data_IF_694322191929
#
_entry.id   IF_694322191929
#
_cell.length_a   1.000
_cell.length_b   1.000
_cell.length_c   1.000
_cell.angle_alpha   90.00
_cell.angle_beta   90.00
_cell.angle_gamma   90.00
#
_symmetry.space_group_name_H-M   'P 1'
#
loop_
_entity.id
_entity.type
_entity.pdbx_description
1 polymer ?
#
# COMPACT_ATOMS: atom_id res chain seq x y z
N UNK A 1 71.02 5.66 6.89
CA UNK A 1 71.38 6.19 5.89
C UNK A 1 70.93 7.41 5.92
N UNK A 2 71.24 8.41 5.69
CA UNK A 2 71.37 9.91 4.97
C UNK A 2 70.27 10.58 5.40
N UNK A 3 70.11 11.83 6.70
CA UNK A 3 70.01 13.21 6.29
C UNK A 3 71.31 13.85 5.24
N UNK A 4 71.25 14.86 4.62
CA UNK A 4 70.57 16.05 5.02
C UNK A 4 69.78 16.64 3.67
N UNK A 5 69.19 18.13 3.86
CA UNK A 5 69.89 19.27 3.34
C UNK A 5 69.48 20.62 4.41
N UNK A 6 70.14 21.53 4.87
CA UNK A 6 69.77 22.80 5.35
C UNK A 6 70.00 23.87 4.07
N UNK A 7 69.43 24.80 4.33
CA UNK A 7 69.84 26.19 4.07
C UNK A 7 68.58 27.21 4.05
N UNK A 8 68.82 28.51 4.67
CA UNK A 8 69.79 29.41 5.06
C UNK A 8 69.49 30.53 5.93
N UNK A 9 69.80 30.78 6.95
CA UNK A 9 70.33 31.86 7.47
C UNK A 9 70.32 33.22 6.86
N UNK A 10 69.23 34.25 7.31
CA UNK A 10 70.13 35.28 7.49
C UNK A 10 69.34 36.27 8.93
N UNK A 11 70.36 36.55 9.60
CA UNK A 11 70.41 37.42 10.84
C UNK A 11 70.78 38.53 10.72
N UNK A 12 69.85 39.79 10.67
CA UNK A 12 70.06 41.17 10.32
C UNK A 12 70.03 41.88 12.08
N UNK A 13 71.25 41.87 12.60
CA UNK A 13 71.57 43.50 13.06
C UNK A 13 70.53 43.63 14.58
N UNK A 14 70.85 43.84 15.83
CA UNK A 14 70.64 44.42 16.64
C UNK A 14 71.38 45.70 16.88
N UNK A 15 70.61 47.33 17.32
CA UNK A 15 71.30 47.87 18.42
C UNK A 15 69.96 48.53 18.99
N UNK A 16 70.54 49.96 20.01
CA UNK A 16 69.53 49.47 21.43
C UNK A 16 69.12 50.96 21.59
N UNK A 17 67.76 51.23 23.01
CA UNK A 17 66.75 51.56 22.77
C UNK A 17 67.21 52.78 23.15
N UNK A 18 66.29 54.09 22.55
CA UNK A 18 66.27 55.51 22.82
C UNK A 18 65.33 55.40 23.88
N UNK A 19 65.77 55.36 25.34
CA UNK A 19 64.41 55.77 25.93
C UNK A 19 64.11 57.66 25.88
N UNK A 20 63.15 57.76 25.78
CA UNK A 20 62.09 58.95 25.37
C UNK A 20 61.74 58.55 27.06
N UNK A 21 61.74 59.39 27.86
CA UNK A 21 60.98 60.06 28.61
C UNK A 21 60.54 61.49 28.49
N UNK A 22 58.95 61.52 27.99
CA UNK A 22 58.15 62.34 28.39
C UNK A 22 56.86 62.56 29.70
N UNK A 23 57.05 63.41 30.36
CA UNK A 23 55.95 63.34 31.21
C UNK A 23 55.03 63.67 30.78
N UNK A 24 53.99 63.17 31.90
CA UNK A 24 52.44 63.30 32.47
C UNK A 24 51.91 63.73 31.56
N UNK A 25 50.67 63.77 31.11
CA UNK A 25 49.71 64.00 30.85
C UNK A 25 48.12 63.17 30.25
N UNK A 26 46.97 63.31 30.80
CA UNK A 26 45.59 62.78 30.73
C UNK A 26 45.12 61.42 31.61
N UNK A 27 45.06 60.96 32.29
CA UNK A 27 43.98 59.90 33.00
C UNK A 27 43.25 59.56 31.73
N UNK A 28 43.68 58.70 30.94
CA UNK A 28 42.79 58.20 29.60
C UNK A 28 41.72 57.42 30.84
N UNK A 29 40.86 57.48 30.70
CA UNK A 29 39.87 56.35 31.44
C UNK A 29 39.58 55.37 30.17
N UNK A 30 40.20 53.92 30.85
CA UNK A 30 40.01 53.35 29.84
C UNK A 30 38.62 52.61 29.94
N UNK A 31 37.81 53.03 29.55
CA UNK A 31 36.21 52.87 29.41
C UNK A 31 36.04 51.80 28.39
N UNK A 32 36.19 50.64 29.38
CA UNK A 32 36.10 49.39 29.02
C UNK A 32 34.63 49.42 28.47
N UNK A 33 34.44 49.24 27.29
CA UNK A 33 32.95 49.39 26.68
C UNK A 33 32.28 47.76 26.73
N UNK A 34 30.91 48.17 27.56
CA UNK A 34 31.03 46.53 28.26
C UNK A 34 30.01 46.21 27.35
N UNK A 35 30.28 46.25 25.42
CA UNK A 35 29.16 45.90 24.74
C UNK A 35 29.34 44.94 23.51
N UNK A 36 28.77 43.56 23.76
CA UNK A 36 28.73 42.70 22.81
C UNK A 36 28.40 41.84 23.10
N UNK A 37 28.42 41.14 24.08
CA UNK A 37 28.18 39.71 24.60
C UNK A 37 26.81 39.14 24.72
N UNK A 38 25.72 40.38 25.30
CA UNK A 38 24.85 39.81 25.57
C UNK A 38 23.51 39.25 24.64
N UNK A 39 24.10 40.03 23.06
CA UNK A 39 22.87 39.74 22.11
C UNK A 39 23.48 38.12 21.26
N UNK A 40 24.24 37.56 21.66
CA UNK A 40 25.26 36.40 20.93
C UNK A 40 24.13 35.23 22.03
N UNK A 41 24.11 35.61 23.35
CA UNK A 41 23.33 34.28 24.24
C UNK A 41 21.82 33.84 23.93
N UNK A 42 21.05 35.69 23.74
CA UNK A 42 19.90 35.52 23.02
C UNK A 42 19.58 35.03 22.17
N UNK A 43 20.24 35.02 20.93
CA UNK A 43 20.38 34.48 19.47
C UNK A 43 20.33 32.76 19.40
N UNK A 44 21.52 32.50 20.29
CA UNK A 44 21.42 30.95 20.51
C UNK A 44 20.95 29.97 21.49
N UNK A 45 19.78 31.01 22.50
CA UNK A 45 18.78 30.63 23.10
C UNK A 45 17.69 30.69 21.89
N UNK A 46 16.67 31.27 21.11
CA UNK A 46 16.13 31.52 20.10
C UNK A 46 16.59 30.37 19.50
N UNK A 47 17.97 30.18 18.52
CA UNK A 47 18.14 29.19 17.64
C UNK A 47 17.48 27.26 18.36
N UNK A 48 18.24 27.35 19.80
CA UNK A 48 18.22 26.36 20.35
C UNK A 48 16.81 25.83 20.83
N UNK A 49 15.70 26.97 21.08
CA UNK A 49 14.83 26.96 21.12
C UNK A 49 13.93 26.39 19.61
N UNK A 50 13.83 27.30 18.53
CA UNK A 50 13.83 26.79 17.08
C UNK A 50 14.27 25.36 16.79
N UNK A 51 15.32 24.93 17.33
CA UNK A 51 16.08 23.44 16.75
C UNK A 51 14.81 22.39 17.81
N UNK A 52 14.71 22.93 19.05
CA UNK A 52 13.96 21.72 19.72
C UNK A 52 12.19 21.24 19.48
N UNK A 53 12.00 23.18 18.86
CA UNK A 53 10.24 22.64 18.49
C UNK A 53 10.24 22.10 17.16
N UNK A 54 11.15 22.67 16.27
CA UNK A 54 11.52 21.83 15.01
C UNK A 54 11.94 20.03 14.97
N UNK A 55 12.64 19.91 16.69
CA UNK A 55 12.83 18.06 16.55
C UNK A 55 11.58 17.37 17.14
N UNK A 56 10.52 18.43 18.07
CA UNK A 56 9.85 18.22 18.78
C UNK A 56 8.29 17.76 17.60
N UNK A 57 8.18 18.67 16.60
CA UNK A 57 7.08 18.52 15.56
C UNK A 57 7.82 17.31 14.47
N UNK A 58 8.81 17.17 14.00
CA UNK A 58 9.61 16.11 13.73
C UNK A 58 8.89 14.39 14.34
N UNK A 59 9.49 14.73 15.63
CA UNK A 59 9.50 13.60 16.19
C UNK A 59 7.50 12.83 16.24
N UNK A 60 6.56 14.05 16.99
CA UNK A 60 5.14 14.05 16.76
C UNK A 60 4.84 13.34 15.27
N UNK A 61 5.14 13.90 14.44
CA UNK A 61 4.93 13.20 13.04
C UNK A 61 5.33 12.00 12.38
N UNK A 62 6.57 11.77 12.73
CA UNK A 62 7.04 10.57 13.03
C UNK A 62 6.16 9.52 13.37
N UNK A 63 5.48 9.87 14.68
CA UNK A 63 5.22 8.83 15.39
C UNK A 63 3.39 8.44 14.79
N UNK A 64 2.81 9.36 14.56
CA UNK A 64 1.62 9.39 14.44
C UNK A 64 2.06 8.51 12.52
N UNK A 65 2.54 8.71 11.83
CA UNK A 65 3.24 7.84 10.49
C UNK A 65 3.05 6.33 10.64
N UNK A 66 4.24 6.42 11.74
CA UNK A 66 4.34 4.93 12.05
C UNK A 66 3.09 4.34 12.96
N UNK A 67 2.33 4.99 13.74
CA UNK A 67 1.02 4.42 14.63
C UNK A 67 0.16 4.23 13.35
N UNK A 68 -0.21 5.18 12.22
CA UNK A 68 -1.09 4.92 11.80
C UNK A 68 -0.95 3.93 10.65
N UNK A 69 0.69 3.75 9.97
CA UNK A 69 0.97 2.68 9.24
C UNK A 69 1.00 1.08 10.06
N UNK A 70 0.98 1.32 11.46
CA UNK A 70 0.76 0.01 12.30
C UNK A 70 -0.56 -0.29 12.13
N UNK A 71 -1.61 0.51 12.21
CA UNK A 71 -3.22 0.25 12.95
C UNK A 71 -3.60 -0.02 11.08
N UNK A 72 -2.89 0.38 10.15
CA UNK A 72 -3.45 -0.04 9.04
C UNK A 72 -3.12 -1.35 8.34
N UNK A 73 -2.01 -1.69 8.62
CA UNK A 73 -1.15 -2.81 8.43
C UNK A 73 -1.66 -4.07 9.35
N UNK A 74 -2.07 -4.21 10.67
CA UNK A 74 -2.38 -5.02 11.31
C UNK A 74 -4.18 -5.14 11.03
N UNK A 75 -5.00 -4.36 10.73
CA UNK A 75 -6.28 -4.53 10.41
C UNK A 75 -6.37 -4.80 9.06
N UNK A 76 -5.41 -4.80 8.12
CA UNK A 76 -5.28 -5.76 6.77
C UNK A 76 -5.38 -7.02 7.08
N UNK A 77 -4.04 -7.21 7.93
CA UNK A 77 -3.34 -8.41 8.29
C UNK A 77 -5.04 -9.48 8.76
N UNK A 78 -5.38 -8.74 9.67
CA UNK A 78 -6.63 -9.23 10.51
C UNK A 78 -7.44 -9.73 9.36
N UNK A 79 -7.99 -9.02 8.61
CA UNK A 79 -9.16 -9.37 7.97
C UNK A 79 -8.75 -10.28 6.69
N UNK A 80 -7.82 -10.18 6.46
CA UNK A 80 -7.22 -11.30 4.76
C UNK A 80 -7.15 -12.29 5.80
N UNK A 81 -6.40 -12.75 7.13
CA UNK A 81 -6.51 -13.93 8.11
C UNK A 81 -7.95 -14.63 8.25
N UNK A 82 -8.98 -13.86 8.78
CA UNK A 82 -10.16 -13.75 9.59
C UNK A 82 -10.73 -14.13 7.93
N UNK A 83 -10.60 -13.33 6.35
CA UNK A 83 -11.45 -14.08 5.35
C UNK A 83 -10.84 -15.53 4.86
N UNK A 84 -9.59 -15.72 5.00
CA UNK A 84 -8.84 -17.05 4.75
C UNK A 84 -9.55 -17.98 5.55
N UNK A 85 -9.78 -17.28 7.13
CA UNK A 85 -10.10 -18.78 8.20
C UNK A 85 -11.54 -19.16 7.62
N UNK A 86 -12.62 -18.74 7.53
CA UNK A 86 -14.02 -18.35 6.79
C UNK A 86 -13.59 -19.36 5.32
N UNK A 87 -12.69 -18.97 4.26
CA UNK A 87 -12.65 -19.55 3.21
C UNK A 87 -12.56 -20.95 3.53
N UNK A 88 -11.42 -21.50 4.73
CA UNK A 88 -11.06 -22.79 4.84
C UNK A 88 -12.31 -23.56 5.56
N UNK A 89 -12.92 -23.07 6.30
CA UNK A 89 -14.33 -23.60 7.08
C UNK A 89 -15.10 -24.26 6.01
N UNK A 90 -15.61 -23.26 5.44
CA UNK A 90 -16.33 -23.36 3.84
C UNK A 90 -15.75 -24.57 2.79
N UNK A 91 -15.09 -24.20 2.71
CA UNK A 91 -13.76 -25.59 1.75
C UNK A 91 -13.85 -27.09 3.01
N UNK A 92 -13.57 -27.03 3.67
CA UNK A 92 -14.28 -28.34 4.71
C UNK A 92 -15.69 -28.61 4.52
N UNK A 93 -16.56 -28.12 4.65
CA UNK A 93 -18.32 -28.21 4.81
C UNK A 93 -18.23 -28.81 3.00
N UNK A 94 -17.86 -28.00 1.95
CA UNK A 94 -17.92 -28.18 0.74
C UNK A 94 -17.29 -29.87 0.65
N UNK A 95 -16.31 -30.33 1.67
CA UNK A 95 -15.42 -31.45 1.16
C UNK A 95 -16.48 -32.58 1.98
N UNK A 96 -17.14 -32.32 3.26
CA UNK A 96 -18.13 -32.73 3.81
C UNK A 96 -19.32 -33.15 3.07
N UNK A 97 -19.96 -32.25 2.63
CA UNK A 97 -20.79 -32.30 1.36
C UNK A 97 -20.73 -33.33 0.64
N UNK A 98 -19.43 -32.98 0.01
CA UNK A 98 -18.65 -34.38 -1.24
C UNK A 98 -18.90 -35.82 -0.59
N UNK A 99 -18.48 -35.95 0.28
CA UNK A 99 -18.49 -37.27 1.23
C UNK A 99 -19.91 -37.73 1.32
N UNK A 100 -21.09 -36.93 1.87
CA UNK A 100 -22.21 -37.53 2.19
C UNK A 100 -22.85 -37.37 0.76
N UNK A 101 -22.34 -37.09 -0.25
CA UNK A 101 -23.20 -36.43 -1.77
C UNK A 101 -23.00 -38.41 -2.12
N UNK A 102 -21.45 -38.86 -2.36
CA UNK A 102 -20.86 -40.57 -2.44
C UNK A 102 -21.76 -41.28 -1.52
N UNK A 103 -22.34 -41.02 -0.02
CA UNK A 103 -22.95 -41.78 0.44
C UNK A 103 -24.39 -42.13 -0.05
N UNK A 104 -24.89 -41.01 -0.23
CA UNK A 104 -26.11 -40.82 -0.96
C UNK A 104 -26.26 -41.68 -2.35
N UNK A 105 -25.52 -41.39 -3.52
CA UNK A 105 -25.26 -41.86 -4.33
C UNK A 105 -24.96 -43.53 -3.94
N UNK A 106 -24.39 -44.15 -3.42
CA UNK A 106 -24.24 -45.61 -2.25
C UNK A 106 -24.99 -46.37 -2.39
N UNK A 107 -26.47 -45.29 -2.15
CA UNK A 107 -27.25 -45.94 -1.40
C UNK A 107 -28.71 -45.90 -2.21
N UNK A 108 -28.88 -44.93 -2.95
CA UNK A 108 -29.38 -44.62 -4.63
C UNK A 108 -30.43 -43.56 -3.85
N UNK A 109 -30.47 -42.78 -2.65
CA UNK A 109 -30.98 -42.24 -2.20
C UNK A 109 -31.13 -40.83 -3.15
N UNK A 110 -31.91 -40.75 -3.93
CA UNK A 110 -32.09 -39.52 -4.73
C UNK A 110 -32.52 -38.16 -4.66
N UNK A 111 -33.11 -38.85 -3.62
CA UNK A 111 -33.19 -37.02 -2.31
C UNK A 111 -32.73 -36.96 -1.66
N UNK A 112 -32.09 -37.35 -0.97
CA UNK A 112 -30.65 -37.28 -0.62
C UNK A 112 -29.49 -36.22 -1.18
N UNK A 113 -29.68 -37.12 -2.39
CA UNK A 113 -28.41 -36.44 -3.35
C UNK A 113 -28.47 -34.91 -3.66
N UNK A 114 -30.14 -34.59 -4.47
CA UNK A 114 -30.52 -33.62 -4.96
C UNK A 114 -30.85 -32.53 -3.57
N UNK A 115 -30.90 -32.47 -2.05
CA UNK A 115 -30.39 -31.68 -1.85
C UNK A 115 -29.20 -31.50 -1.32
N UNK A 116 -28.27 -32.08 -0.86
CA UNK A 116 -26.55 -32.32 -0.86
C UNK A 116 -26.51 -31.32 -2.20
N UNK A 117 -26.60 -31.43 -3.64
CA UNK A 117 -26.21 -30.53 -4.37
C UNK A 117 -26.87 -29.14 -4.19
N UNK A 118 -28.18 -28.88 -3.75
CA UNK A 118 -28.97 -27.43 -3.42
C UNK A 118 -27.89 -26.81 -2.49
N UNK A 119 -27.51 -27.72 -1.11
CA UNK A 119 -26.16 -27.33 -0.04
C UNK A 119 -25.08 -26.49 -0.81
N UNK A 120 -24.07 -27.57 -1.63
CA UNK A 120 -23.23 -27.10 -1.88
C UNK A 120 -23.29 -25.95 -2.38
N UNK A 121 -24.56 -25.97 -3.82
CA UNK A 121 -24.57 -24.36 -4.59
C UNK A 121 -24.83 -23.32 -3.53
N UNK A 122 -25.60 -23.63 -2.80
CA UNK A 122 -25.77 -22.48 -1.72
C UNK A 122 -24.55 -22.22 -0.92
N UNK A 123 -23.58 -22.93 -0.79
CA UNK A 123 -22.57 -22.82 -0.01
C UNK A 123 -21.37 -21.84 -0.21
N UNK A 124 -21.41 -22.14 -1.74
CA UNK A 124 -20.65 -21.43 -3.10
C UNK A 124 -20.70 -20.07 -2.55
N UNK A 125 -21.95 -19.22 -2.44
CA UNK A 125 -22.03 -18.18 -2.21
C UNK A 125 -22.20 -17.63 -0.74
N UNK A 126 -22.76 -18.61 0.26
CA UNK A 126 -22.81 -18.19 1.62
C UNK A 126 -21.38 -17.93 2.47
N UNK A 127 -21.26 -19.01 2.05
CA UNK A 127 -19.45 -19.16 2.29
C UNK A 127 -18.59 -17.71 2.37
N UNK A 128 -18.36 -17.41 1.05
CA UNK A 128 -17.26 -16.19 0.76
C UNK A 128 -18.54 -15.21 1.33
N UNK A 129 -19.27 -15.26 1.10
CA UNK A 129 -20.61 -13.87 2.00
C UNK A 129 -19.84 -13.86 3.36
N UNK A 130 -19.81 -14.68 4.15
CA UNK A 130 -19.47 -15.13 5.18
C UNK A 130 -18.26 -14.57 5.93
N UNK A 131 -17.19 -14.80 5.06
CA UNK A 131 -15.84 -14.72 5.01
C UNK A 131 -15.52 -13.03 4.61
N UNK A 132 -16.51 -12.60 3.87
CA UNK A 132 -16.40 -11.23 3.66
C UNK A 132 -16.90 -10.49 4.98
N UNK A 133 -17.91 -10.60 5.57
CA UNK A 133 -18.26 -10.15 6.56
C UNK A 133 -17.43 -10.38 7.92
N UNK A 134 -17.09 -11.04 8.19
CA UNK A 134 -15.74 -11.51 9.11
C UNK A 134 -14.75 -10.93 8.93
N UNK A 135 -14.46 -10.93 8.00
CA UNK A 135 -12.53 -9.87 7.27
C UNK A 135 -13.32 -8.79 7.75
N UNK A 136 -14.41 -7.89 7.22
CA UNK A 136 -14.57 -6.35 8.26
C UNK A 136 -15.14 -6.47 9.32
N UNK A 137 -15.56 -7.28 10.22
CA UNK A 137 -15.33 -7.43 11.91
C UNK A 137 -13.95 -6.79 12.40
N UNK A 138 -13.10 -7.93 11.57
CA UNK A 138 -11.99 -8.54 12.38
C UNK A 138 -11.13 -6.73 11.24
N UNK A 139 -11.27 -6.04 10.55
CA UNK A 139 -10.50 -5.12 10.86
C UNK A 139 -11.07 -3.73 11.03
N UNK A 140 -11.71 -3.74 11.40
CA UNK A 140 -12.93 -2.68 12.35
C UNK A 140 -12.15 -2.71 13.70
N UNK A 141 -12.84 -4.07 14.14
CA UNK A 141 -11.89 -4.37 15.85
C UNK A 141 -10.42 -4.37 16.08
N UNK A 142 -9.26 -4.17 14.75
CA UNK A 142 -8.48 -3.54 14.65
C UNK A 142 -7.89 -2.20 14.89
N UNK A 143 -8.84 -1.28 14.51
CA UNK A 143 -9.07 -0.10 14.66
C UNK A 143 -9.00 0.73 13.01
N UNK A 144 -8.83 -0.26 12.11
CA UNK A 144 -9.71 0.13 10.47
C UNK A 144 -11.22 1.12 10.84
N UNK A 145 -10.72 2.54 10.56
CA UNK A 145 -12.22 3.05 10.26
C UNK A 145 -13.13 2.73 9.10
N UNK A 146 -14.37 3.01 8.88
CA UNK A 146 -15.30 2.73 7.41
C UNK A 146 -14.49 3.58 6.87
N UNK A 147 -14.24 3.39 5.27
CA UNK A 147 -13.81 3.87 4.35
C UNK A 147 -15.53 4.02 3.59
N UNK A 148 -16.03 5.52 3.30
CA UNK A 148 -17.20 5.66 2.40
C UNK A 148 -16.79 5.01 1.11
N UNK A 149 -15.96 5.14 0.39
CA UNK A 149 -15.93 4.67 -0.83
C UNK A 149 -15.78 2.97 -1.43
N UNK A 150 -15.03 2.67 -0.18
CA UNK A 150 -15.33 1.12 0.08
C UNK A 150 -16.66 0.80 -0.27
N UNK A 151 -17.49 1.16 0.70
CA UNK A 151 -18.97 0.97 1.06
C UNK A 151 -20.12 1.50 -0.16
N UNK A 152 -19.41 2.46 -0.99
CA UNK A 152 -20.08 3.11 -2.20
C UNK A 152 -19.80 2.23 -3.31
N UNK A 153 -18.81 1.66 -3.16
CA UNK A 153 -18.06 0.58 -4.35
C UNK A 153 -18.67 -0.54 -4.01
N UNK A 154 -19.29 -1.25 -2.71
CA UNK A 154 -20.02 -2.49 -2.69
C UNK A 154 -21.34 -2.48 -2.73
N UNK A 155 -22.18 -1.35 -2.63
CA UNK A 155 -23.28 -0.91 -2.57
C UNK A 155 -23.24 -0.72 -4.64
N UNK A 156 -22.63 -0.39 -5.76
CA UNK A 156 -22.48 -0.23 -6.38
C UNK A 156 -22.29 -1.77 -6.87
N UNK A 157 -21.80 -2.79 -6.77
CA UNK A 157 -21.29 -3.96 -6.77
C UNK A 157 -23.10 -4.96 -6.73
N UNK A 158 -23.74 -4.44 -5.77
CA UNK A 158 -24.51 -5.12 -4.94
C UNK A 158 -25.88 -4.76 -6.19
N UNK A 159 -26.09 -3.37 -6.39
CA UNK A 159 -27.24 -2.58 -7.87
C UNK A 159 -26.57 -3.44 -8.52
N UNK A 160 -25.43 -3.35 -9.33
CA UNK A 160 -25.04 -4.50 -10.65
C UNK A 160 -24.93 -5.81 -11.03
N UNK A 161 -25.32 -6.57 -9.66
CA UNK A 161 -25.81 -7.85 -9.71
C UNK A 161 -27.32 -7.50 -9.71
N UNK A 162 -27.55 -7.13 -8.43
CA UNK A 162 -29.60 -6.47 -8.48
C UNK A 162 -30.14 -6.45 -9.86
N UNK A 163 -29.47 -5.54 -11.08
CA UNK A 163 -29.85 -5.24 -11.92
C UNK A 163 -29.54 -5.78 -13.31
N UNK A 164 -28.34 -6.57 -13.20
CA UNK A 164 -27.80 -6.97 -14.42
C UNK A 164 -27.44 -8.43 -14.46
N UNK A 165 -27.47 -9.07 -13.41
CA UNK A 165 -26.81 -10.34 -13.52
C UNK A 165 -28.35 -11.27 -14.08
N UNK A 166 -29.56 -11.00 -13.57
CA UNK A 166 -30.62 -11.44 -14.64
C UNK A 166 -30.94 -11.09 -15.93
N UNK A 167 -30.17 -10.24 -16.50
CA UNK A 167 -30.15 -10.02 -17.79
C UNK A 167 -30.31 -11.31 -18.68
N UNK A 168 -31.39 -11.12 -19.76
CA UNK A 168 -31.44 -12.58 -20.67
C UNK A 168 -30.70 -11.45 -22.08
N UNK A 169 -29.89 -12.53 -22.82
CA UNK A 169 -29.26 -12.01 -23.92
C UNK A 169 -29.51 -12.89 -24.83
N UNK A 170 -29.90 -12.66 -26.26
CA UNK A 170 -30.05 -13.16 -26.95
C UNK A 170 -31.51 -13.39 -28.04
N UNK A 171 -31.75 -14.08 -28.76
CA UNK A 171 -33.15 -14.03 -29.41
C UNK A 171 -33.74 -15.21 -28.59
N UNK A 172 -33.08 -16.03 -28.09
CA UNK A 172 -34.23 -16.99 -27.53
C UNK A 172 -34.49 -16.64 -25.39
N UNK A 173 -33.96 -15.65 -25.20
CA UNK A 173 -33.89 -14.88 -23.59
C UNK A 173 -33.17 -15.92 -22.98
N UNK A 174 -32.02 -16.11 -23.33
CA UNK A 174 -31.16 -16.61 -22.10
C UNK A 174 -30.63 -15.64 -21.41
N UNK A 175 -30.77 -16.26 -20.01
CA UNK A 175 -30.19 -15.48 -18.87
C UNK A 175 -28.57 -15.62 -19.36
N UNK A 176 -27.65 -14.03 -19.39
CA UNK A 176 -26.12 -13.83 -19.06
C UNK A 176 -25.54 -14.35 -17.72
N UNK A 177 -26.21 -14.30 -17.22
CA UNK A 177 -25.51 -15.32 -16.11
C UNK A 177 -26.92 -16.47 -15.61
N UNK A 178 -26.63 -17.69 -16.07
CA UNK A 178 -27.35 -18.89 -15.16
C UNK A 178 -27.74 -18.51 -13.88
N UNK A 179 -29.07 -18.28 -13.50
CA UNK A 179 -29.15 -18.51 -11.59
C UNK A 179 -29.18 -20.21 -11.60
N UNK A 180 -28.11 -19.56 -10.48
CA UNK A 180 -28.20 -21.15 -9.63
C UNK A 180 -29.30 -21.80 -8.88
N UNK A 181 -29.91 -20.65 -8.30
CA UNK A 181 -31.92 -21.34 -7.64
C UNK A 181 -32.18 -19.91 -8.26
N UNK A 182 -33.71 -20.42 -8.30
CA UNK A 182 -34.83 -19.31 -8.23
C UNK A 182 -34.41 -17.81 -7.19
N UNK A 183 -33.99 -16.56 -7.81
CA UNK A 183 -33.77 -15.64 -7.03
C UNK A 183 -32.40 -15.36 -6.91
N UNK A 184 -31.66 -16.37 -6.97
CA UNK A 184 -30.51 -16.34 -6.38
C UNK A 184 -29.66 -15.35 -6.48
N UNK A 185 -29.43 -14.74 -7.53
CA UNK A 185 -29.03 -12.88 -8.11
C UNK A 185 -29.60 -11.76 -6.71
N UNK A 186 -30.76 -12.04 -7.09
CA UNK A 186 -31.77 -10.90 -5.83
C UNK A 186 -31.02 -11.04 -4.21
N UNK A 187 -31.12 -12.84 -4.23
CA UNK A 187 -30.37 -12.99 -2.63
C UNK A 187 -29.23 -12.59 -2.40
N UNK A 188 -27.81 -12.66 -3.53
CA UNK A 188 -26.72 -12.67 -3.62
C UNK A 188 -26.63 -11.05 -3.59
N UNK A 189 -27.14 -10.00 -3.88
CA UNK A 189 -27.00 -8.86 -3.80
C UNK A 189 -27.08 -8.19 -2.87
N UNK A 190 -28.25 -9.08 -2.16
CA UNK A 190 -28.81 -8.32 -0.69
C UNK A 190 -27.63 -8.83 0.32
N UNK A 191 -27.10 -9.92 0.19
CA UNK A 191 -25.87 -10.19 1.29
C UNK A 191 -25.26 -8.95 0.88
N UNK A 192 -24.85 -9.05 -0.45
CA UNK A 192 -23.41 -7.69 -0.58
C UNK A 192 -23.89 -6.34 -0.07
N UNK A 193 -25.23 -6.07 0.08
CA UNK A 193 -25.52 -4.86 0.41
C UNK A 193 -25.53 -4.65 1.74
N UNK A 194 -26.09 -6.09 2.43
CA UNK A 194 -25.89 -5.97 3.81
C UNK A 194 -24.76 -5.97 4.66
N UNK A 195 -23.68 -6.13 3.80
CA UNK A 195 -22.30 -6.28 4.32
C UNK A 195 -22.28 -4.71 4.14
N UNK A 196 -22.44 -3.93 3.14
CA UNK A 196 -22.37 -2.63 2.90
C UNK A 196 -22.62 -1.91 4.15
N UNK A 197 -23.87 -2.16 4.16
CA UNK A 197 -25.11 -1.56 4.97
C UNK A 197 -23.88 -1.45 6.37
N UNK A 198 -23.14 -2.26 6.77
CA UNK A 198 -22.41 -2.80 7.82
C UNK A 198 -21.47 -1.36 7.73
N UNK A 199 -21.22 -0.83 6.76
CA UNK A 199 -19.66 -0.01 6.71
C UNK A 199 -18.83 -1.38 5.92
N UNK A 200 -17.54 -0.63 5.27
CA UNK A 200 -16.76 -1.58 4.96
C UNK A 200 -15.27 -0.77 5.33
N UNK A 201 -14.08 -1.62 5.86
CA UNK A 201 -13.14 -0.42 6.61
C UNK A 201 -11.89 -1.61 5.79
N UNK A 202 -12.31 -2.50 5.30
CA UNK A 202 -10.80 -3.03 4.03
C UNK A 202 -11.68 -3.09 2.98
N UNK A 203 -10.84 -2.79 1.81
CA UNK A 203 -11.77 -2.96 0.29
C UNK A 203 -11.05 -4.15 -0.09
N UNK A 204 -12.47 -5.15 0.02
CA UNK A 204 -12.68 -6.98 -0.52
C UNK A 204 -12.36 -6.42 -2.07
N UNK A 205 -11.01 -6.65 -2.29
CA UNK A 205 -9.95 -7.39 -3.57
C UNK A 205 -10.36 -8.67 -3.54
N UNK A 206 -10.70 -8.94 -5.15
CA UNK A 206 -10.30 -10.11 -5.75
C UNK A 206 -9.19 -11.02 -6.02
N UNK A 207 -8.55 -10.66 -5.33
CA UNK A 207 -7.04 -11.21 -5.37
C UNK A 207 -6.63 -10.87 -6.50
N UNK A 208 -6.46 -9.58 -7.56
CA UNK A 208 -6.14 -9.08 -8.67
C UNK A 208 -4.70 -8.28 -8.74
N UNK A 209 -3.60 -9.27 -7.90
CA UNK A 209 -2.67 -8.47 -7.30
C UNK A 209 -2.60 -7.84 -8.82
N UNK A 210 -2.11 -7.01 -9.12
CA UNK A 210 -1.05 -5.77 -10.14
C UNK A 210 -1.11 -6.11 -11.94
N UNK A 211 -2.31 -6.34 -11.79
CA UNK A 211 -2.66 -6.75 -13.26
C UNK A 211 -4.34 -6.84 -13.61
N UNK A 212 -5.20 -5.85 -14.05
CA UNK A 212 -6.09 -5.26 -14.35
C UNK A 212 -6.48 -5.63 -15.71
N UNK A 213 -6.18 -7.00 -15.98
CA UNK A 213 -6.08 -7.67 -17.39
C UNK A 213 -7.57 -7.15 -18.76
N UNK A 214 -7.97 -6.10 -18.31
CA UNK A 214 -9.04 -5.56 -18.96
C UNK A 214 -8.35 -4.75 -20.46
N UNK A 215 -7.15 -4.39 -20.04
CA UNK A 215 -6.09 -3.69 -21.20
C UNK A 215 -4.87 -3.59 -21.38
N UNK A 216 -4.07 -5.00 -21.33
CA UNK A 216 -3.26 -5.28 -22.02
C UNK A 216 -1.45 -4.48 -21.32
N UNK A 217 -1.66 -4.60 -20.02
CA UNK A 217 -0.80 -3.99 -19.22
C UNK A 217 0.72 -3.97 -19.37
N UNK A 218 1.15 -2.73 -19.17
CA UNK A 218 2.46 -2.20 -19.86
C UNK A 218 3.82 -3.34 -19.03
N UNK A 219 4.60 -4.27 -19.75
CA UNK A 219 5.30 -4.95 -18.77
C UNK A 219 6.64 -5.09 -17.64
N UNK A 220 6.64 -3.26 -17.42
CA UNK A 220 6.84 -2.88 -16.23
C UNK A 220 6.51 -2.92 -15.07
N UNK A 221 4.77 -3.61 -15.54
CA UNK A 221 4.01 -3.45 -14.41
C UNK A 221 3.85 -4.94 -13.97
N UNK A 222 4.61 -5.72 -14.91
CA UNK A 222 4.29 -7.15 -14.66
C UNK A 222 5.24 -7.85 -13.54
N UNK A 223 4.71 -8.17 -12.81
CA UNK A 223 5.77 -9.20 -11.82
C UNK A 223 6.80 -10.09 -12.49
N UNK A 224 6.19 -10.99 -13.22
CA UNK A 224 6.60 -11.87 -13.85
C UNK A 224 8.04 -11.20 -14.47
N UNK A 225 7.80 -10.20 -15.08
CA UNK A 225 9.40 -9.25 -15.49
C UNK A 225 10.37 -9.50 -14.86
N UNK A 226 10.45 -8.88 -13.55
CA UNK A 226 10.74 -8.84 -12.14
C UNK A 226 11.11 -9.91 -11.60
N UNK A 227 10.69 -10.87 -11.25
CA UNK A 227 11.25 -12.61 -11.23
C UNK A 227 11.74 -12.57 -12.21
N UNK A 228 11.91 -12.42 -13.57
CA UNK A 228 12.21 -13.37 -14.65
C UNK A 228 14.05 -12.68 -14.67
N UNK A 229 14.09 -11.28 -14.64
CA UNK A 229 15.34 -10.65 -14.38
C UNK A 229 15.99 -11.39 -12.81
N UNK A 230 15.36 -11.19 -12.17
CA UNK A 230 16.14 -11.70 -10.64
C UNK A 230 16.37 -13.22 -10.45
N UNK A 231 15.40 -13.80 -10.68
CA UNK A 231 15.89 -14.89 -11.02
C UNK A 231 16.44 -15.75 -12.39
N UNK A 232 16.93 -14.39 -13.24
CA UNK A 232 17.77 -14.78 -14.50
C UNK A 232 17.26 -16.04 -15.65
N UNK A 233 15.69 -15.88 -15.73
CA UNK A 233 14.93 -16.81 -16.06
C UNK A 233 15.18 -16.45 -17.58
N UNK A 234 15.98 -16.55 -18.45
CA UNK A 234 16.12 -16.33 -19.96
C UNK A 234 15.02 -17.14 -20.69
N UNK A 235 14.44 -17.82 -20.07
CA UNK A 235 13.56 -18.63 -21.03
C UNK A 235 12.00 -18.12 -20.89
N UNK A 236 11.78 -17.45 -19.47
CA UNK A 236 10.68 -16.35 -19.43
C UNK A 236 10.89 -15.13 -20.40
N UNK A 237 11.71 -14.39 -21.00
CA UNK A 237 11.82 -14.08 -22.10
C UNK A 237 11.71 -14.19 -23.18
N UNK A 238 12.02 -15.41 -23.29
CA UNK A 238 12.17 -15.74 -25.17
C UNK A 238 10.67 -16.10 -25.51
N UNK A 239 10.15 -16.30 -24.54
CA UNK A 239 8.30 -17.30 -24.72
C UNK A 239 7.48 -15.70 -24.39
N UNK A 240 7.76 -15.01 -23.38
CA UNK A 240 6.72 -13.46 -23.23
C UNK A 240 7.20 -12.47 -23.20
N UNK A 241 8.08 -12.16 -24.16
CA UNK A 241 9.22 -10.75 -24.32
C UNK A 241 10.97 -10.67 -25.30
N UNK A 242 10.02 -11.75 -26.38
CA UNK A 242 11.27 -11.94 -26.94
C UNK A 242 12.11 -10.99 -27.66
N UNK A 243 11.34 -9.81 -28.33
CA UNK A 243 11.70 -8.50 -28.61
C UNK A 243 12.21 -7.72 -27.58
N UNK A 244 12.34 -7.51 -26.25
CA UNK A 244 13.23 -7.62 -24.97
C UNK A 244 14.73 -7.55 -25.59
N UNK A 245 14.79 -9.55 -25.36
CA UNK A 245 15.98 -9.73 -25.91
C UNK A 245 16.84 -8.95 -26.96
N UNK A 246 15.93 -9.66 -28.08
CA UNK A 246 16.63 -9.54 -29.48
C UNK A 246 17.04 -7.77 -30.06
N UNK A 247 15.83 -6.95 -29.51
CA UNK A 247 15.71 -5.41 -30.36
C UNK A 247 15.87 -4.19 -29.11
N UNK A 248 16.08 -4.95 -28.10
CA UNK A 248 16.18 -3.71 -27.06
C UNK A 248 17.59 -2.58 -27.04
N UNK A 249 17.18 -1.49 -27.50
CA UNK A 249 18.50 -0.61 -28.50
C UNK A 249 18.85 0.51 -26.73
N UNK A 250 17.56 0.88 -26.46
CA UNK A 250 18.12 1.85 -25.40
C UNK A 250 16.60 1.97 -24.47
N UNK A 251 16.82 3.00 -23.26
CA UNK A 251 15.61 3.09 -22.34
C UNK A 251 14.87 4.07 -22.96
N UNK A 252 13.50 5.10 -21.96
CA UNK A 252 12.88 5.48 -22.76
C UNK A 252 12.88 7.28 -23.06
N UNK A 253 12.95 7.71 -24.33
CA UNK A 253 11.08 7.09 -24.93
C UNK A 253 11.32 5.92 -26.07
N UNK A 254 12.55 5.49 -26.79
CA UNK A 254 12.94 4.87 -27.44
C UNK A 254 12.25 3.55 -28.00
N UNK A 255 12.39 2.69 -26.90
CA UNK A 255 11.52 1.73 -25.91
C UNK A 255 10.45 0.61 -25.63
N UNK A 256 10.40 1.65 -24.75
CA UNK A 256 8.75 1.72 -24.00
C UNK A 256 7.96 2.69 -24.16
N UNK A 257 6.69 2.12 -24.28
CA UNK A 257 5.43 3.24 -24.47
C UNK A 257 5.52 4.14 -23.52
N UNK A 258 4.96 5.20 -23.14
CA UNK A 258 4.98 6.46 -22.28
C UNK A 258 4.35 5.44 -21.28
N UNK A 259 4.66 5.26 -19.67
CA UNK A 259 3.61 4.89 -18.94
C UNK A 259 2.63 5.36 -19.30
N UNK A 260 1.06 4.54 -18.77
CA UNK A 260 -0.21 5.04 -18.87
C UNK A 260 -0.77 5.79 -17.97
N UNK A 261 -1.37 6.88 -18.03
CA UNK A 261 -1.38 7.96 -17.57
C UNK A 261 -2.26 7.39 -16.26
N UNK A 262 -1.80 7.82 -14.95
CA UNK A 262 -2.38 6.66 -13.79
C UNK A 262 -4.13 7.27 -14.01
N UNK A 263 -4.88 6.40 -13.65
CA UNK A 263 -6.34 6.63 -14.09
C UNK A 263 -6.68 8.43 -13.26
N UNK A 264 -6.78 9.40 -14.10
CA UNK A 264 -7.58 10.28 -13.72
C UNK A 264 -8.92 10.06 -12.87
N UNK A 265 -8.96 10.46 -12.01
CA UNK A 265 -10.20 10.66 -11.05
C UNK A 265 -10.89 11.57 -11.48
N UNK A 266 -11.46 11.39 -12.62
CA UNK A 266 -12.80 12.75 -13.26
C UNK A 266 -13.37 13.00 -12.10
N UNK A 267 -13.62 13.60 -10.92
CA UNK A 267 -14.41 14.44 -10.26
C UNK A 267 -15.57 15.17 -10.79
N UNK A 268 -15.90 14.67 -11.83
CA UNK A 268 -17.04 15.51 -12.59
C UNK A 268 -17.98 14.40 -13.13
N UNK A 269 -18.72 13.76 -12.02
CA UNK A 269 -19.88 13.33 -12.39
C UNK A 269 -20.54 12.62 -11.20
N UNK A 270 -21.38 13.90 -10.04
CA UNK A 270 -22.55 13.63 -9.62
C UNK A 270 -23.64 12.86 -9.81
#
# INVERSE_FOLDING_TARGET
MNSPFLGHERLGTVSPPSLQVKPDEGMRHLTVSPNRRSGQVMVFFIMIVVLLTLTALWNFDLQKLFRVKSITQNGGDAAALMAARWQAISLNLAGDLNLLQVIALSEGDNAALSAISNLQVRLRFTGPMTALMAAQQAAKNNGLHINPDYTAFLHEHARNVADNYGTEVGEDGELLFPEPWPGAWMDYSRMIASVADNGVAAAPDNLQLYTDRASGGHLLYDIAFYEAVAGRNWCWFHFNAPTLLEDYVNFFPAWWPPLPEPPRSDVSNS
#
